data_IF_671535984135
#
_entry.id   IF_671535984135
#
_cell.length_a   1.000
_cell.length_b   1.000
_cell.length_c   1.000
_cell.angle_alpha   90.00
_cell.angle_beta   90.00
_cell.angle_gamma   90.00
#
_symmetry.space_group_name_H-M   'P 1'
#
loop_
_entity.id
_entity.type
_entity.pdbx_description
1 polymer ?
#
# COMPACT_ATOMS: atom_id res chain seq x y z
N UNK A 1 6.24 -2.65 -23.42
CA UNK A 1 6.49 -2.45 -24.53
C UNK A 1 6.20 -0.66 -25.13
N UNK A 2 4.93 -0.60 -25.40
CA UNK A 2 4.29 0.43 -25.54
C UNK A 2 4.03 1.83 -24.39
N UNK A 3 4.18 1.21 -23.02
CA UNK A 3 4.47 2.31 -22.38
C UNK A 3 5.64 3.08 -22.21
N UNK A 4 6.46 2.18 -22.48
CA UNK A 4 7.95 2.99 -22.30
C UNK A 4 8.23 3.55 -23.64
N UNK A 5 7.60 3.51 -24.95
CA UNK A 5 8.06 4.09 -26.10
C UNK A 5 7.55 5.09 -25.70
N UNK A 6 5.92 5.56 -25.37
CA UNK A 6 5.15 6.60 -24.83
C UNK A 6 5.68 7.52 -24.04
N UNK A 7 6.37 6.70 -22.59
CA UNK A 7 7.00 7.58 -21.84
C UNK A 7 8.39 8.49 -22.39
N UNK A 8 8.85 7.58 -23.51
CA UNK A 8 9.86 8.49 -23.64
C UNK A 8 9.53 9.01 -24.74
N UNK A 9 8.77 9.49 -25.95
CA UNK A 9 8.68 10.10 -26.57
C UNK A 9 8.16 11.38 -25.82
N UNK A 10 7.21 11.09 -24.92
CA UNK A 10 6.64 12.49 -23.86
C UNK A 10 7.66 12.69 -23.43
N UNK A 11 9.00 12.30 -22.90
CA UNK A 11 9.84 13.05 -22.12
C UNK A 11 11.11 13.66 -22.97
N UNK A 12 10.72 13.35 -24.46
CA UNK A 12 11.21 14.15 -25.27
C UNK A 12 11.04 15.34 -25.52
N UNK A 13 9.61 15.57 -25.85
CA UNK A 13 8.59 16.58 -25.90
C UNK A 13 8.86 17.34 -25.03
N UNK A 14 9.08 16.95 -23.85
CA UNK A 14 8.60 17.84 -22.32
C UNK A 14 10.21 18.43 -22.19
N UNK A 15 11.53 17.42 -22.65
CA UNK A 15 12.66 18.26 -22.56
C UNK A 15 13.04 19.24 -23.81
N UNK A 16 12.22 19.04 -25.14
CA UNK A 16 12.35 20.38 -25.92
C UNK A 16 11.92 21.22 -25.37
N UNK A 17 10.47 21.43 -24.37
CA UNK A 17 9.49 22.34 -23.97
C UNK A 17 10.64 23.24 -22.86
N UNK A 18 11.27 22.34 -22.15
CA UNK A 18 11.87 22.96 -20.77
C UNK A 18 12.95 23.87 -21.38
N UNK A 19 13.27 24.32 -22.50
CA UNK A 19 14.88 24.99 -23.18
C UNK A 19 13.78 26.56 -23.16
N UNK A 20 12.54 26.81 -23.39
CA UNK A 20 12.07 27.80 -23.77
C UNK A 20 11.96 29.03 -22.37
N UNK A 21 11.56 28.64 -21.43
CA UNK A 21 11.01 29.16 -20.36
C UNK A 21 10.97 28.43 -18.84
N UNK A 22 11.38 28.42 -17.83
CA UNK A 22 10.83 28.15 -16.62
C UNK A 22 9.32 27.86 -16.14
N UNK A 23 8.73 28.84 -16.38
CA UNK A 23 7.31 28.81 -15.79
C UNK A 23 6.66 28.06 -16.60
N UNK A 24 6.89 28.18 -17.93
CA UNK A 24 6.06 27.17 -19.03
C UNK A 24 6.59 25.79 -18.91
N UNK A 25 7.85 25.56 -18.44
CA UNK A 25 8.16 24.05 -18.37
C UNK A 25 7.74 23.32 -16.79
N UNK A 26 7.31 24.38 -15.51
CA UNK A 26 6.68 24.21 -14.65
C UNK A 26 4.79 23.42 -15.22
N UNK A 27 4.25 24.59 -15.67
CA UNK A 27 2.68 24.20 -16.23
C UNK A 27 2.55 22.98 -17.13
N UNK A 28 3.76 23.00 -18.24
CA UNK A 28 3.98 21.60 -19.06
C UNK A 28 4.35 20.36 -18.31
N UNK A 29 4.87 20.20 -17.47
CA UNK A 29 5.18 19.10 -16.42
C UNK A 29 3.77 18.83 -15.46
N UNK A 30 3.48 19.54 -14.89
CA UNK A 30 2.09 19.66 -14.24
C UNK A 30 0.81 18.91 -15.01
N UNK A 31 1.09 19.54 -16.28
CA UNK A 31 -0.34 18.38 -17.18
C UNK A 31 0.41 17.37 -17.29
N UNK A 32 1.42 17.30 -17.95
CA UNK A 32 1.86 15.79 -18.11
C UNK A 32 1.71 14.48 -16.98
N UNK A 33 1.98 15.38 -15.66
CA UNK A 33 1.78 14.56 -14.36
C UNK A 33 0.22 14.25 -14.41
N UNK A 34 -0.56 14.91 -14.85
CA UNK A 34 -2.46 14.64 -14.97
C UNK A 34 -2.39 13.95 -15.48
N UNK A 35 -2.02 13.89 -17.09
CA UNK A 35 -1.94 12.86 -17.74
C UNK A 35 -1.46 11.51 -17.31
N UNK A 36 -0.59 11.48 -16.43
CA UNK A 36 0.04 10.16 -16.63
C UNK A 36 -0.81 9.56 -15.39
N UNK A 37 -1.18 10.11 -14.02
CA UNK A 37 -2.21 9.18 -13.60
C UNK A 37 -3.61 8.86 -14.55
N UNK A 38 -4.01 9.79 -14.84
CA UNK A 38 -5.12 9.42 -16.11
C UNK A 38 -4.89 8.31 -16.74
N UNK A 39 -3.51 8.23 -17.71
CA UNK A 39 -3.09 7.56 -18.46
C UNK A 39 -3.10 5.83 -17.85
N UNK A 40 -2.61 5.66 -16.45
CA UNK A 40 -2.34 4.43 -15.75
C UNK A 40 -3.83 3.99 -15.70
N UNK A 41 -4.82 5.18 -14.86
CA UNK A 41 -5.95 4.55 -14.56
C UNK A 41 -7.00 3.89 -15.84
N UNK A 42 -6.54 4.80 -16.87
CA UNK A 42 -7.36 4.31 -18.62
C UNK A 42 -6.56 3.12 -19.30
N UNK A 43 -5.35 2.85 -18.53
CA UNK A 43 -4.56 1.27 -18.97
C UNK A 43 -5.07 0.27 -17.94
N UNK A 44 -5.15 0.61 -17.08
CA UNK A 44 -5.91 -0.82 -16.04
C UNK A 44 -7.54 -0.86 -16.05
N UNK A 45 -8.11 0.11 -16.82
CA UNK A 45 -9.74 -0.07 -17.04
C UNK A 45 -9.85 -1.15 -18.13
N UNK A 46 -8.84 -0.36 -19.42
CA UNK A 46 -8.76 -1.23 -20.77
C UNK A 46 -8.52 -2.64 -20.51
N UNK A 47 -7.18 -2.77 -19.86
CA UNK A 47 -7.00 -4.26 -19.74
C UNK A 47 -7.85 -4.74 -18.31
N UNK A 48 -8.60 -4.24 -18.24
CA UNK A 48 -10.06 -5.08 -17.76
C UNK A 48 -9.92 -4.98 -16.02
N UNK A 49 -8.50 -4.65 -15.01
CA UNK A 49 -8.45 -4.43 -14.14
C UNK A 49 -9.28 -3.60 -13.03
N UNK A 50 -10.71 -3.87 -12.89
CA UNK A 50 -11.41 -2.83 -12.22
C UNK A 50 -11.15 -3.01 -11.27
N UNK A 51 -11.09 -4.06 -10.28
CA UNK A 51 -10.81 -4.09 -8.50
C UNK A 51 -9.29 -2.84 -8.42
N UNK A 52 -8.14 -3.19 -8.82
CA UNK A 52 -7.33 -2.91 -8.70
C UNK A 52 -7.39 -1.12 -9.21
N UNK A 53 -8.31 -1.17 -10.02
CA UNK A 53 -8.36 0.60 -10.62
C UNK A 53 -9.27 1.35 -9.09
N UNK A 54 -10.00 0.41 -9.00
CA UNK A 54 -11.36 1.03 -7.82
C UNK A 54 -10.13 1.55 -6.50
N UNK A 55 -9.38 0.32 -6.08
CA UNK A 55 -8.82 0.44 -5.13
C UNK A 55 -7.63 1.58 -5.21
N UNK A 56 -6.82 1.57 -6.06
CA UNK A 56 -6.28 3.20 -6.78
C UNK A 56 -6.66 4.31 -6.27
N UNK A 57 -7.98 4.44 -7.41
CA UNK A 57 -9.38 5.60 -7.36
C UNK A 57 -9.50 6.11 -5.69
N UNK A 58 -9.79 5.13 -4.77
CA UNK A 58 -10.37 5.16 -3.13
C UNK A 58 -8.87 5.88 -2.87
N UNK A 59 -7.95 5.10 -2.44
CA UNK A 59 -6.50 5.36 -2.33
C UNK A 59 -6.36 6.89 -2.71
N UNK A 60 -6.28 7.15 -3.98
CA UNK A 60 -5.89 8.93 -4.34
C UNK A 60 -7.13 9.55 -4.12
N UNK A 61 -8.05 9.52 -3.82
CA UNK A 61 -9.17 10.18 -3.04
C UNK A 61 -8.74 10.11 -1.40
N UNK A 62 -8.59 9.26 -0.90
CA UNK A 62 -8.14 9.30 0.83
C UNK A 62 -6.46 10.20 0.29
N UNK A 63 -5.62 10.51 -0.60
CA UNK A 63 -4.68 11.02 -0.23
C UNK A 63 -5.26 12.83 -0.31
N UNK A 64 -5.69 12.99 -1.56
CA UNK A 64 -6.43 13.90 -1.52
C UNK A 64 -7.17 14.99 -0.52
N UNK A 65 -8.14 14.19 0.08
CA UNK A 65 -8.60 14.72 1.35
C UNK A 65 -7.97 14.17 2.52
N UNK A 66 -7.17 13.71 2.63
CA UNK A 66 -6.09 13.80 3.59
C UNK A 66 -5.12 15.30 3.76
N UNK A 67 -4.72 15.90 2.73
CA UNK A 67 -3.87 16.82 2.06
C UNK A 67 -4.86 18.12 2.41
N UNK A 68 -6.30 17.96 1.58
CA UNK A 68 -6.75 19.10 2.23
C UNK A 68 -7.06 19.22 3.66
N UNK A 69 -7.40 18.20 4.17
CA UNK A 69 -7.72 18.56 6.11
C UNK A 69 -6.19 18.87 6.47
N UNK A 70 -5.02 18.65 5.89
CA UNK A 70 -4.15 19.28 6.86
C UNK A 70 -3.60 20.47 6.58
N UNK A 71 -3.84 21.25 5.05
CA UNK A 71 -3.93 22.54 4.77
C UNK A 71 -4.81 23.07 5.60
N UNK A 72 -5.88 22.67 5.58
CA UNK A 72 -6.86 23.17 6.67
C UNK A 72 -6.53 23.81 8.00
N UNK A 73 -5.91 22.71 8.67
CA UNK A 73 -5.34 22.68 9.49
C UNK A 73 -4.09 23.64 9.99
N UNK A 74 -3.62 24.20 8.87
CA UNK A 74 -2.41 24.69 8.79
C UNK A 74 -0.91 23.66 9.24
N UNK A 75 -1.42 22.35 9.22
CA UNK A 75 -0.16 21.37 9.41
C UNK A 75 0.76 21.47 8.54
N UNK A 76 2.12 21.50 8.82
CA UNK A 76 3.49 21.38 8.23
C UNK A 76 2.96 19.45 7.37
N UNK A 77 2.27 18.81 7.56
CA UNK A 77 2.22 17.89 6.63
C UNK A 77 1.67 18.42 5.23
N UNK A 78 3.41 18.30 4.49
CA UNK A 78 3.09 18.40 2.85
C UNK A 78 3.18 17.05 2.56
N UNK A 79 2.51 16.28 2.20
CA UNK A 79 2.46 14.96 1.45
C UNK A 79 2.05 15.89 0.01
N UNK A 80 3.16 15.16 -1.14
CA UNK A 80 3.39 15.76 -2.45
C UNK A 80 1.59 15.08 -2.99
N UNK A 81 1.01 15.56 -3.99
CA UNK A 81 0.00 15.15 -4.88
C UNK A 81 0.60 14.06 -5.26
N UNK A 82 -0.32 12.49 -5.88
CA UNK A 82 0.16 11.53 -6.09
C UNK A 82 0.78 11.66 -7.49
N UNK A 83 -0.21 12.59 -8.46
CA UNK A 83 0.11 12.71 -9.76
C UNK A 83 2.04 13.24 -9.70
N UNK A 84 2.41 14.33 -8.55
CA UNK A 84 3.75 14.75 -8.43
C UNK A 84 4.66 13.30 -8.32
N UNK A 85 4.38 12.08 -8.06
CA UNK A 85 5.08 11.25 -7.81
C UNK A 85 4.78 9.66 -8.69
N UNK A 86 5.61 9.91 -9.79
CA UNK A 86 5.03 8.56 -11.04
C UNK A 86 5.57 7.29 -10.36
N UNK A 87 6.46 7.29 -9.65
CA UNK A 87 7.33 6.26 -9.03
C UNK A 87 6.27 5.64 -8.09
N UNK A 88 6.04 5.93 -6.86
CA UNK A 88 4.84 5.87 -6.61
C UNK A 88 3.31 5.26 -7.12
N UNK A 89 3.02 6.12 -8.28
CA UNK A 89 1.93 5.40 -9.22
C UNK A 89 2.49 4.18 -9.78
N UNK A 90 3.80 4.10 -10.58
CA UNK A 90 4.34 2.83 -11.20
C UNK A 90 4.07 1.52 -9.90
N UNK A 91 4.33 1.54 -8.97
CA UNK A 91 4.67 0.69 -8.23
C UNK A 91 3.27 0.23 -7.48
N UNK A 92 1.96 1.31 -7.52
CA UNK A 92 0.57 0.75 -7.56
C UNK A 92 0.22 0.08 -8.46
N UNK A 93 0.38 0.73 -10.01
CA UNK A 93 -0.08 -0.47 -11.20
C UNK A 93 0.31 -1.86 -11.09
N UNK A 94 1.94 -2.05 -11.42
CA UNK A 94 2.55 -3.00 -10.97
C UNK A 94 2.33 -4.09 -9.66
N UNK A 95 1.65 -3.82 -9.17
CA UNK A 95 1.47 -4.59 -8.18
C UNK A 95 0.17 -5.31 -7.65
N UNK A 96 -0.86 -4.02 -8.24
CA UNK A 96 -2.32 -3.90 -7.63
C UNK A 96 -2.61 -5.15 -8.81
N UNK A 97 -2.21 -4.40 -10.03
CA UNK A 97 -2.43 -5.74 -11.35
C UNK A 97 -2.26 -7.22 -11.39
N UNK A 98 -1.16 -7.43 -11.11
CA UNK A 98 -0.36 -8.37 -10.37
C UNK A 98 -1.25 -9.30 -8.96
N UNK A 99 -1.55 -8.72 -8.22
CA UNK A 99 -2.77 -9.35 -7.20
C UNK A 99 -3.67 -9.51 -7.86
N UNK A 100 -4.84 -8.46 -8.31
CA UNK A 100 -5.80 -9.01 -9.44
C UNK A 100 -6.05 -10.22 -10.03
N UNK A 101 -4.76 -9.99 -11.19
CA UNK A 101 -4.25 -11.45 -11.86
C UNK A 101 -4.03 -12.72 -11.22
N UNK A 102 -3.38 -12.80 -9.81
CA UNK A 102 -3.70 -13.62 -9.15
C UNK A 102 -4.59 -14.33 -8.34
N UNK A 103 -5.46 -13.08 -8.09
CA UNK A 103 -6.26 -13.95 -7.82
C UNK A 103 -7.40 -14.04 -8.28
N UNK A 104 -7.43 -14.07 -9.61
CA UNK A 104 -8.32 -14.36 -10.85
C UNK A 104 -7.85 -15.83 -10.72
N UNK A 105 -6.88 -15.93 -10.59
CA UNK A 105 -6.60 -18.02 -10.50
C UNK A 105 -6.39 -18.37 -9.37
N UNK A 106 -6.60 -17.78 -8.01
CA UNK A 106 -7.11 -17.96 -6.59
C UNK A 106 -5.54 -18.37 -6.63
N UNK A 107 -4.28 -17.77 -7.00
CA UNK A 107 -3.04 -17.79 -6.14
C UNK A 107 -3.12 -16.45 -5.45
N UNK A 108 -3.33 -17.14 -3.90
CA UNK A 108 -4.11 -16.24 -2.91
C UNK A 108 -2.35 -15.79 -2.05
N UNK A 109 -1.74 -16.81 -2.40
CA UNK A 109 0.03 -16.88 -1.31
C UNK A 109 0.49 -15.59 -2.46
N UNK A 110 0.57 -15.40 -3.96
CA UNK A 110 0.77 -14.28 -4.87
C UNK A 110 0.33 -13.03 -4.34
N UNK A 111 -0.86 -12.95 -3.98
CA UNK A 111 -1.65 -12.28 -3.74
C UNK A 111 -1.07 -11.83 -2.72
N UNK A 112 -0.98 -12.12 -1.63
CA UNK A 112 -0.18 -11.64 -0.44
C UNK A 112 0.86 -10.91 -0.72
N UNK A 113 1.57 -11.42 -1.23
CA UNK A 113 3.00 -11.00 -1.87
C UNK A 113 3.55 -9.72 -2.57
N UNK A 114 2.07 -10.38 -3.49
CA UNK A 114 2.32 -8.29 -4.26
C UNK A 114 1.64 -7.18 -3.18
N UNK A 115 0.80 -7.56 -2.36
CA UNK A 115 0.14 -6.84 -1.85
C UNK A 115 1.06 -6.35 -0.44
N UNK A 116 1.60 -7.35 0.17
CA UNK A 116 3.12 -7.09 1.32
C UNK A 116 4.01 -5.95 0.89
N UNK A 117 4.57 -6.32 -1.00
CA UNK A 117 5.66 -5.85 -1.03
C UNK A 117 5.44 -4.29 -1.31
N UNK A 118 3.87 -3.70 -1.79
CA UNK A 118 3.51 -2.44 -1.34
C UNK A 118 3.28 -1.93 0.02
N UNK A 119 2.66 -3.03 0.82
CA UNK A 119 3.21 -2.72 2.17
C UNK A 119 4.51 -2.30 2.82
N UNK A 120 5.82 -2.85 2.43
CA UNK A 120 7.11 -2.45 2.87
C UNK A 120 7.27 -1.88 1.89
N UNK A 121 6.94 -1.26 0.74
CA UNK A 121 7.55 0.05 -0.11
C UNK A 121 7.15 1.23 0.30
N UNK A 122 5.34 1.06 1.15
CA UNK A 122 5.04 2.36 1.69
C UNK A 122 5.57 2.70 3.16
N UNK A 123 6.79 2.38 3.84
CA UNK A 123 7.41 2.44 4.55
C UNK A 123 7.47 3.76 5.25
N UNK A 124 7.59 4.46 4.57
CA UNK A 124 8.05 5.94 5.14
C UNK A 124 6.85 6.45 5.91
N UNK A 125 6.98 7.70 7.20
CA UNK A 125 6.38 7.62 7.94
C UNK A 125 4.82 9.03 7.68
N UNK A 126 5.16 9.14 6.26
CA UNK A 126 4.05 9.84 5.94
C UNK A 126 3.17 9.03 4.80
N UNK A 127 3.71 7.98 4.43
CA UNK A 127 2.87 6.67 3.63
C UNK A 127 2.62 5.70 4.87
N UNK A 128 2.29 5.69 5.60
CA UNK A 128 1.72 4.62 6.68
C UNK A 128 0.29 4.85 6.91
N UNK A 129 -0.23 5.27 6.35
CA UNK A 129 -1.80 5.25 6.16
C UNK A 129 -1.82 4.05 5.14
N UNK A 130 -1.13 4.48 3.65
CA UNK A 130 -1.31 3.34 2.77
C UNK A 130 -0.39 2.00 3.40
N UNK A 131 0.74 1.96 3.90
CA UNK A 131 0.77 0.62 4.23
C UNK A 131 0.33 -0.16 5.18
N UNK A 132 -0.41 0.65 5.85
CA UNK A 132 -1.91 -0.02 7.12
C UNK A 132 -2.69 -0.24 6.23
N UNK A 133 -3.15 0.17 5.37
CA UNK A 133 -4.31 -0.18 4.39
C UNK A 133 -3.94 -1.64 4.03
N UNK A 134 -2.49 -1.55 3.45
CA UNK A 134 -2.08 -3.34 2.36
C UNK A 134 -1.69 -4.27 3.54
N UNK A 135 -1.70 -3.74 4.72
CA UNK A 135 -1.45 -4.95 5.92
C UNK A 135 -3.09 -5.34 5.99
N UNK A 136 -3.67 -4.67 6.13
CA UNK A 136 -4.97 -4.81 6.33
C UNK A 136 -5.46 -5.40 5.34
N UNK A 137 -5.08 -5.58 4.41
CA UNK A 137 -5.73 -6.27 3.23
C UNK A 137 -4.91 -7.74 3.05
N UNK A 138 -3.46 -8.17 3.54
CA UNK A 138 -2.58 -9.30 4.00
C UNK A 138 -3.39 -9.88 4.64
N UNK A 139 -3.71 -9.62 5.52
CA UNK A 139 -4.41 -9.77 6.96
C UNK A 139 -6.07 -10.83 6.10
N UNK A 140 -6.82 -10.24 5.43
CA UNK A 140 -7.91 -10.86 5.28
C UNK A 140 -7.76 -11.81 4.00
N UNK A 141 -6.31 -11.52 2.86
CA UNK A 141 -6.04 -12.61 2.01
C UNK A 141 -5.39 -13.83 3.07
N UNK A 142 -4.33 -13.35 4.03
CA UNK A 142 -3.70 -14.60 5.06
C UNK A 142 -4.99 -15.61 5.76
N UNK A 143 -6.28 -15.00 5.99
CA UNK A 143 -7.03 -15.84 6.73
C UNK A 143 -7.72 -16.76 5.52
N UNK A 144 -7.51 -16.79 4.49
CA UNK A 144 -8.35 -17.50 3.28
C UNK A 144 -6.69 -18.54 2.57
N UNK A 145 -5.66 -18.34 3.13
CA UNK A 145 -4.60 -19.10 2.62
C UNK A 145 -4.66 -19.74 3.48
N UNK A 146 -4.92 -21.39 4.04
CA UNK A 146 -4.39 -22.29 4.98
C UNK A 146 -3.81 -23.76 4.05
N UNK A 147 -3.17 -23.57 3.02
CA UNK A 147 -2.61 -24.49 2.65
C UNK A 147 -0.54 -24.29 2.76
N UNK A 148 -0.31 -23.41 3.95
CA UNK A 148 0.50 -22.89 4.27
C UNK A 148 1.13 -23.49 5.94
N UNK A 149 -0.34 -24.04 6.60
CA UNK A 149 -0.15 -24.02 7.98
C UNK A 149 -0.04 -22.83 8.72
N UNK A 150 -1.08 -21.94 7.82
CA UNK A 150 -1.12 -20.58 8.77
C UNK A 150 0.26 -19.39 8.46
N UNK A 151 0.89 -19.88 7.96
CA UNK A 151 2.21 -19.08 8.64
C UNK A 151 2.22 -17.33 8.21
N UNK A 152 1.09 -17.54 6.97
CA UNK A 152 1.18 -15.87 6.18
C UNK A 152 0.07 -15.19 7.34
N UNK A 153 -0.73 -16.55 7.83
CA UNK A 153 -1.93 -15.62 8.73
C UNK A 153 -1.29 -15.16 10.15
N UNK A 154 -0.32 -15.99 11.04
CA UNK A 154 0.90 -15.42 11.75
C UNK A 154 1.46 -14.10 11.64
N UNK A 155 2.49 -14.28 10.65
CA UNK A 155 2.86 -13.06 9.76
C UNK A 155 1.97 -11.65 9.70
N UNK A 156 0.77 -11.71 9.16
CA UNK A 156 -0.14 -11.03 9.46
C UNK A 156 -0.66 -10.52 10.47
N UNK A 157 -0.44 -11.09 11.34
CA UNK A 157 -0.73 -10.75 12.69
C UNK A 157 0.08 -10.45 13.38
N UNK A 158 1.26 -10.27 13.27
CA UNK A 158 2.19 -10.02 13.37
C UNK A 158 2.60 -8.25 13.15
N UNK A 159 2.41 -8.12 11.49
CA UNK A 159 1.90 -6.57 11.22
C UNK A 159 0.70 -5.87 11.71
N UNK A 160 -0.19 -6.63 11.88
CA UNK A 160 -1.47 -5.89 12.71
C UNK A 160 -1.07 -5.64 13.81
N UNK A 161 -0.13 -6.26 14.79
CA UNK A 161 0.63 -5.80 16.10
C UNK A 161 1.12 -4.57 16.14
N UNK A 162 2.25 -4.50 15.40
CA UNK A 162 3.03 -2.99 14.87
C UNK A 162 1.77 -1.78 14.48
N UNK A 163 1.07 -2.23 13.97
CA UNK A 163 -0.25 -1.26 13.28
C UNK A 163 -0.32 -0.23 14.70
N UNK A 164 -0.95 -1.27 15.76
CA UNK A 164 -1.60 -0.55 16.95
C UNK A 164 -0.32 -0.34 18.02
N UNK A 165 0.47 -0.79 18.33
CA UNK A 165 2.01 -0.20 18.78
C UNK A 165 2.55 1.24 18.35
N UNK A 166 2.16 1.42 17.03
CA UNK A 166 2.27 2.78 16.11
C UNK A 166 1.12 3.88 16.54
N UNK A 167 -0.32 2.91 16.53
CA UNK A 167 -1.12 3.94 16.87
C UNK A 167 -1.72 4.00 18.32
N UNK A 168 -1.03 3.48 19.11
CA UNK A 168 -1.37 3.69 20.65
C UNK A 168 -0.44 4.98 21.25
N UNK A 169 0.30 5.37 19.89
CA UNK A 169 0.60 6.61 20.74
C UNK A 169 -0.61 8.02 20.25
N UNK A 170 -1.36 7.67 19.40
CA UNK A 170 -1.82 9.23 19.14
C UNK A 170 -3.55 8.95 19.05
N UNK A 171 -4.19 7.87 19.35
CA UNK A 171 -5.65 7.48 20.13
C UNK A 171 -6.33 6.71 20.51
N UNK A 172 -7.54 6.56 21.31
CA UNK A 172 -8.04 5.42 22.31
C UNK A 172 -9.18 5.16 21.37
N UNK A 173 -8.64 4.02 20.74
CA UNK A 173 -9.62 3.08 19.98
C UNK A 173 -9.03 1.71 19.77
N UNK A 174 -8.71 1.17 20.99
CA UNK A 174 -8.16 -0.17 20.92
C UNK A 174 -9.06 -0.97 21.21
N UNK A 175 -10.24 -1.29 21.46
CA UNK A 175 -11.06 -2.31 21.02
C UNK A 175 -11.17 -3.57 20.41
N UNK A 176 -10.83 -2.99 18.74
CA UNK A 176 -11.72 -4.07 18.03
C UNK A 176 -11.06 -5.10 17.40
N UNK A 177 -10.21 -5.49 17.60
CA UNK A 177 -9.54 -6.75 17.33
C UNK A 177 -8.42 -7.46 18.80
N UNK A 178 -9.19 -7.66 19.70
CA UNK A 178 -8.74 -8.99 20.82
C UNK A 178 -8.00 -9.73 20.02
N UNK A 179 -6.90 -10.30 20.35
CA UNK A 179 -6.57 -11.39 20.02
C UNK A 179 -7.43 -12.57 19.99
N UNK A 180 -7.59 -13.51 19.16
CA UNK A 180 -8.72 -14.44 18.97
C UNK A 180 -7.60 -15.45 19.52
N UNK A 181 -7.59 -16.14 20.45
CA UNK A 181 -7.02 -17.72 20.96
C UNK A 181 -6.84 -18.95 20.16
N UNK A 182 -7.68 -18.52 18.74
CA UNK A 182 -7.90 -19.63 17.86
C UNK A 182 -6.61 -20.18 17.46
N UNK A 183 -5.37 -20.02 17.45
CA UNK A 183 -4.78 -20.80 16.93
C UNK A 183 -4.85 -21.96 17.70
N UNK A 184 -4.98 -22.95 16.87
CA UNK A 184 -5.42 -24.42 17.66
C UNK A 184 -3.96 -25.09 17.71
N UNK A 185 -3.38 -25.43 18.79
CA UNK A 185 -2.20 -25.75 19.08
C UNK A 185 -2.05 -27.34 18.38
N UNK A 186 -2.52 -27.35 17.27
CA UNK A 186 -2.32 -29.18 16.43
C UNK A 186 -1.29 -29.11 15.58
N UNK A 187 -0.64 -28.19 15.24
CA UNK A 187 0.19 -28.09 14.30
C UNK A 187 1.49 -27.39 13.69
N UNK A 188 1.35 -26.62 14.66
CA UNK A 188 2.71 -25.40 15.01
C UNK A 188 3.94 -26.01 15.91
N UNK A 189 4.01 -27.45 16.12
CA UNK A 189 5.70 -27.75 17.03
C UNK A 189 6.40 -27.92 16.05
N UNK A 190 6.52 -27.36 14.86
CA UNK A 190 8.54 -27.68 14.17
C UNK A 190 8.71 -26.68 13.42
N UNK A 191 8.06 -25.40 13.31
CA UNK A 191 8.42 -23.85 13.05
C UNK A 191 9.26 -22.66 13.90
N UNK A 192 10.26 -22.78 14.37
CA UNK A 192 11.10 -22.15 15.21
C UNK A 192 11.11 -21.21 15.76
N UNK A 193 12.00 -21.26 17.15
CA UNK A 193 11.39 -20.63 18.76
C UNK A 193 12.30 -19.30 18.34
N UNK A 194 11.99 -18.65 17.16
CA UNK A 194 12.64 -17.32 16.93
C UNK A 194 11.20 -16.25 16.95
N UNK A 195 9.86 -16.59 17.12
CA UNK A 195 9.19 -15.45 17.16
C UNK A 195 8.34 -15.62 18.40
N UNK A 196 8.64 -16.30 19.59
CA UNK A 196 8.42 -16.62 20.95
C UNK A 196 9.07 -15.33 21.83
N UNK A 197 10.69 -15.22 21.18
CA UNK A 197 11.21 -14.28 22.38
C UNK A 197 10.28 -12.67 22.37
N UNK A 198 9.87 -12.09 21.51
CA UNK A 198 9.43 -10.83 21.77
C UNK A 198 7.59 -10.45 21.88
N UNK A 199 6.91 -12.12 21.94
CA UNK A 199 5.76 -12.11 22.11
C UNK A 199 5.35 -12.06 23.48
N UNK A 200 6.31 -12.82 24.55
CA UNK A 200 6.54 -12.86 26.28
C UNK A 200 6.48 -11.31 26.45
N UNK A 201 7.06 -10.45 26.15
CA UNK A 201 6.76 -9.15 26.69
C UNK A 201 5.79 -8.35 26.49
N UNK A 202 4.45 -8.27 25.77
CA UNK A 202 3.33 -7.80 25.80
C UNK A 202 2.48 -8.09 26.57
N UNK A 203 2.75 -9.19 27.72
CA UNK A 203 1.68 -9.96 28.62
C UNK A 203 2.29 -9.53 29.68
N UNK A 204 3.36 -8.90 29.78
CA UNK A 204 4.15 -8.50 31.53
C UNK A 204 3.53 -6.87 31.50
N UNK A 205 3.17 -5.88 30.51
CA UNK A 205 3.06 -4.54 30.12
C UNK A 205 1.36 -4.18 31.15
N UNK A 206 0.54 -5.88 30.55
CA UNK A 206 -0.80 -5.51 30.83
C UNK A 206 -1.49 -6.19 32.14
N UNK A 207 -0.87 -6.87 33.03
CA UNK A 207 -1.23 -6.88 34.03
C UNK A 207 0.11 -6.24 35.04
N UNK A 208 0.04 -4.94 35.08
CA UNK A 208 0.48 -4.26 36.01
C UNK A 208 -0.33 -3.70 37.19
#
# INVERSE_FOLDING_TARGET
PKIHILKSQSLEVISALIKETPESALASYIIYRNSYKKNVCVDMLRDGYHKSFTELFALAEKWDALREAARVRSLSWAQRPLEEQPDKLDHFYYYLTRAETAERKEYFEEVYNNLYALACYFNNSEDKWVRNHFYERCFKIAQVIKIDGGKKEAEAHGHMGLLFEEDEKTSSQSSKYIFHPHCTISNYLSFHTTCCTRTWLMVKVCLG
#
